data_IF_495707408524
#
_entry.id   IF_495707408524
#
_cell.length_a   1.000
_cell.length_b   1.000
_cell.length_c   1.000
_cell.angle_alpha   90.00
_cell.angle_beta   90.00
_cell.angle_gamma   90.00
#
_symmetry.space_group_name_H-M   'P 1'
#
loop_
_entity.id
_entity.type
_entity.pdbx_description
1 polymer ?
#
# COMPACT_ATOMS: atom_id res chain seq x y z
N UNK A 1 -15.11 -17.83 -12.96
CA UNK A 1 -14.56 -16.87 -12.84
C UNK A 1 -15.18 -15.89 -10.95
N UNK A 2 -14.23 -15.68 -10.15
CA UNK A 2 -14.36 -15.37 -8.94
C UNK A 2 -14.47 -13.96 -9.01
N UNK A 3 -15.58 -13.42 -8.34
CA UNK A 3 -15.91 -11.89 -7.66
C UNK A 3 -14.37 -11.26 -7.48
N UNK A 4 -13.80 -11.02 -7.98
CA UNK A 4 -12.43 -10.15 -7.72
C UNK A 4 -12.44 -8.95 -7.55
N UNK A 5 -12.17 -8.29 -5.99
CA UNK A 5 -11.93 -6.98 -6.37
C UNK A 5 -10.18 -6.68 -5.77
N UNK A 6 -10.18 -4.95 -6.62
CA UNK A 6 -9.12 -4.40 -6.72
C UNK A 6 -9.13 -3.38 -5.12
N UNK A 7 -8.31 -4.03 -4.03
CA UNK A 7 -7.91 -2.97 -2.88
C UNK A 7 -6.29 -2.05 -2.98
N UNK A 8 -7.01 -0.64 -3.35
CA UNK A 8 -6.03 0.17 -3.43
C UNK A 8 -5.65 1.61 -2.68
N UNK A 9 -4.12 1.33 -1.92
CA UNK A 9 -3.00 1.98 -0.64
C UNK A 9 -2.67 2.89 -0.87
N UNK A 10 -3.06 3.98 -0.64
CA UNK A 10 -2.23 5.56 -1.10
C UNK A 10 -1.80 5.99 0.06
N UNK A 11 0.00 6.03 -0.07
CA UNK A 11 0.42 6.50 1.37
C UNK A 11 1.88 7.54 0.63
N UNK A 12 2.41 8.10 1.46
CA UNK A 12 3.57 8.80 1.22
C UNK A 12 4.54 7.59 1.34
N UNK A 13 6.08 7.89 0.44
CA UNK A 13 7.23 7.16 0.56
C UNK A 13 8.04 6.50 1.77
N UNK A 14 7.98 7.76 2.18
CA UNK A 14 8.39 8.15 4.06
C UNK A 14 7.82 7.02 5.00
N UNK A 15 6.60 6.45 4.72
CA UNK A 15 5.46 5.83 5.59
C UNK A 15 6.28 4.56 6.00
N UNK A 16 6.67 4.04 7.02
CA UNK A 16 7.28 3.39 7.76
C UNK A 16 6.06 2.49 8.48
N UNK A 17 6.19 1.07 8.34
CA UNK A 17 6.03 0.31 9.24
C UNK A 17 6.00 0.48 10.94
N UNK A 18 5.20 0.09 11.61
CA UNK A 18 5.16 0.24 13.03
C UNK A 18 6.56 -0.48 13.86
N UNK A 19 7.80 0.04 14.50
CA UNK A 19 8.71 -0.56 15.00
C UNK A 19 8.48 -1.19 16.12
N UNK A 20 8.94 -2.96 15.81
CA UNK A 20 8.57 -3.71 16.85
C UNK A 20 9.49 -4.20 17.83
N UNK A 21 9.27 -4.46 18.71
CA UNK A 21 10.33 -4.46 20.23
C UNK A 21 11.47 -5.00 20.18
N UNK A 22 11.54 -5.90 18.97
CA UNK A 22 12.60 -6.74 18.27
C UNK A 22 13.90 -6.18 17.10
N UNK A 23 13.58 -4.88 16.85
CA UNK A 23 13.90 -3.75 16.20
C UNK A 23 14.88 -2.72 16.47
N UNK A 24 15.23 -2.98 17.91
CA UNK A 24 16.05 -1.69 18.49
C UNK A 24 17.08 -1.12 18.00
N UNK A 25 17.98 -1.39 16.64
CA UNK A 25 18.99 -1.22 16.27
C UNK A 25 18.59 -0.91 14.52
N UNK A 26 17.46 -1.23 13.96
CA UNK A 26 17.88 -0.68 12.65
C UNK A 26 16.06 0.19 12.31
N UNK A 27 16.45 0.94 11.41
CA UNK A 27 15.26 2.10 11.00
C UNK A 27 14.29 0.95 10.40
N UNK A 28 12.75 1.25 10.79
CA UNK A 28 11.57 0.38 10.71
C UNK A 28 11.44 0.15 8.93
N UNK A 29 10.90 -0.44 8.47
CA UNK A 29 11.02 -1.19 7.08
C UNK A 29 10.19 0.06 6.54
N UNK A 30 10.09 0.25 5.03
CA UNK A 30 9.29 0.83 4.94
C UNK A 30 8.30 0.20 4.31
N UNK A 31 6.63 1.11 4.45
CA UNK A 31 5.62 0.24 4.86
C UNK A 31 5.22 -0.32 3.91
N UNK A 32 5.28 0.00 2.47
CA UNK A 32 5.32 -0.59 1.23
C UNK A 32 6.17 -2.16 1.33
N UNK A 33 7.47 -2.79 1.52
CA UNK A 33 7.42 -3.41 1.45
C UNK A 33 7.31 -4.18 2.71
N UNK A 34 7.18 -3.81 3.85
CA UNK A 34 6.62 -4.50 4.88
C UNK A 34 4.89 -5.13 4.33
N UNK A 35 3.94 -4.28 4.13
CA UNK A 35 2.87 -4.84 3.55
C UNK A 35 2.96 -5.82 2.64
N UNK A 36 3.22 -5.82 1.59
CA UNK A 36 3.89 -6.29 0.15
C UNK A 36 4.55 -7.95 0.94
N UNK A 37 5.61 -7.97 1.77
CA UNK A 37 5.66 -9.49 2.47
C UNK A 37 4.39 -10.12 2.83
N UNK A 38 3.65 -8.89 3.90
CA UNK A 38 2.36 -9.52 4.50
C UNK A 38 1.41 -10.55 3.51
N UNK A 39 1.25 -9.15 2.39
CA UNK A 39 0.60 -10.21 1.60
C UNK A 39 0.86 -11.59 1.18
N UNK A 40 1.80 -11.63 0.48
CA UNK A 40 2.55 -13.02 -0.15
C UNK A 40 2.41 -13.38 0.91
N UNK A 41 2.68 -13.78 2.60
CA UNK A 41 2.66 -14.28 3.15
C UNK A 41 0.52 -14.70 3.97
N UNK A 42 -0.14 -13.63 3.39
CA UNK A 42 -1.39 -14.38 3.86
C UNK A 42 -1.90 -15.15 2.33
N UNK A 43 -1.29 -15.02 1.48
CA UNK A 43 -1.26 -16.03 0.22
C UNK A 43 -2.35 -15.03 -0.62
N UNK A 44 -2.04 -13.51 -0.71
CA UNK A 44 -3.06 -12.92 -1.53
C UNK A 44 -3.11 -13.07 -2.82
N UNK A 45 -4.20 -13.22 -3.83
CA UNK A 45 -3.80 -13.14 -5.27
C UNK A 45 -2.64 -12.76 -5.95
N UNK A 46 -2.98 -11.55 -6.16
CA UNK A 46 -1.78 -10.64 -6.20
C UNK A 46 -1.77 -9.24 -5.73
N UNK A 47 -0.34 -9.32 -5.40
CA UNK A 47 0.05 -7.22 -4.60
C UNK A 47 0.97 -6.63 -5.65
N UNK A 48 1.12 -5.57 -6.08
CA UNK A 48 1.52 -4.57 -6.76
C UNK A 48 1.92 -3.45 -6.02
N UNK A 49 3.32 -2.78 -5.87
CA UNK A 49 3.83 -1.45 -6.02
C UNK A 49 4.09 -0.56 -7.26
N UNK A 50 3.35 0.04 -7.13
CA UNK A 50 3.15 1.21 -8.30
C UNK A 50 4.01 2.57 -7.87
N UNK A 51 5.27 2.83 -8.32
CA UNK A 51 6.07 3.74 -8.97
C UNK A 51 5.26 4.33 -9.36
N UNK A 52 4.99 5.81 -9.60
CA UNK A 52 4.19 7.05 -9.83
C UNK A 52 5.22 8.34 -10.54
N UNK A 53 4.91 8.52 -11.78
CA UNK A 53 5.81 9.69 -11.89
C UNK A 53 5.49 10.88 -11.38
N UNK A 54 4.26 11.12 -11.34
CA UNK A 54 3.81 12.35 -10.28
C UNK A 54 2.61 12.37 -9.72
N UNK A 55 2.16 12.71 -9.01
CA UNK A 55 1.29 12.89 -8.01
C UNK A 55 1.54 13.54 -6.80
N UNK A 56 0.24 13.81 -5.91
CA UNK A 56 0.06 14.11 -4.97
C UNK A 56 -0.94 13.63 -4.02
N UNK A 57 -0.99 13.88 -2.29
CA UNK A 57 -2.06 12.79 -1.42
C UNK A 57 -2.37 14.39 -0.77
N UNK A 58 -3.85 13.89 -0.27
CA UNK A 58 -4.66 15.00 0.41
C UNK A 58 -3.88 16.17 1.19
N UNK A 59 -3.75 17.24 1.15
CA UNK A 59 -2.88 18.50 1.73
C UNK A 59 -1.93 18.56 1.73
N UNK A 60 -1.04 17.58 0.34
CA UNK A 60 0.54 17.98 -0.23
C UNK A 60 0.38 18.88 -1.46
N UNK A 61 2.23 19.37 -1.47
CA UNK A 61 1.83 19.53 -2.99
C UNK A 61 2.39 18.81 -3.83
N UNK A 62 2.08 19.07 -5.22
CA UNK A 62 2.28 18.36 -6.73
C UNK A 62 3.84 17.88 -6.46
N UNK A 63 3.94 16.52 -6.66
CA UNK A 63 5.66 16.79 -6.48
C UNK A 63 5.92 15.12 -7.93
N UNK A 64 7.31 15.44 -8.31
CA UNK A 64 7.23 14.27 -9.80
C UNK A 64 8.61 13.75 -9.41
N UNK A 65 8.34 12.43 -9.66
CA UNK A 65 9.76 11.60 -9.48
C UNK A 65 10.80 11.66 -10.53
N UNK A 66 12.27 12.10 -9.40
CA UNK A 66 13.35 12.49 -9.83
C UNK A 66 14.22 11.40 -10.04
N UNK A 67 14.86 10.51 -10.51
CA UNK A 67 16.02 9.50 -10.42
C UNK A 67 16.96 10.18 -9.50
N UNK A 68 17.36 11.14 -9.05
CA UNK A 68 18.18 11.80 -8.04
C UNK A 68 18.14 12.30 -7.07
N UNK A 69 16.34 12.14 -7.36
CA UNK A 69 15.90 12.61 -5.10
C UNK A 69 14.05 12.67 -5.60
N UNK A 70 13.76 11.77 -4.74
CA UNK A 70 12.52 11.99 -4.99
C UNK A 70 11.97 12.11 -3.27
N UNK A 71 10.63 13.26 -3.51
CA UNK A 71 10.51 13.51 -2.20
C UNK A 71 9.86 12.69 -1.14
N UNK A 72 10.07 12.32 -0.08
CA UNK A 72 9.47 11.91 0.99
C UNK A 72 8.04 11.83 1.27
N UNK A 73 7.13 12.80 0.75
CA UNK A 73 5.90 13.11 0.26
C UNK A 73 5.30 12.54 -0.97
N UNK A 74 6.36 12.02 -1.60
CA UNK A 74 5.80 11.59 -2.47
C UNK A 74 4.93 10.23 -2.81
N UNK A 75 3.92 10.21 -3.42
CA UNK A 75 2.35 9.43 -3.28
C UNK A 75 3.54 7.93 -3.78
N UNK A 76 2.67 6.72 -3.01
CA UNK A 76 2.74 5.44 -3.49
C UNK A 76 1.63 5.19 -3.80
N UNK A 77 1.03 4.15 -5.09
CA UNK A 77 0.33 3.13 -4.59
C UNK A 77 0.53 1.92 -4.54
N UNK A 78 -0.08 1.29 -3.51
CA UNK A 78 0.25 -0.41 -3.55
C UNK A 78 -1.02 -0.62 -3.96
N UNK A 79 -1.43 -1.79 -4.91
CA UNK A 79 -2.68 -2.41 -5.00
C UNK A 79 -2.60 -4.01 -4.92
N UNK A 80 -3.50 -4.62 -4.07
CA UNK A 80 -3.69 -5.95 -4.24
C UNK A 80 -5.13 -6.18 -4.95
N UNK A 81 -5.47 -7.62 -5.43
CA UNK A 81 -6.03 -8.17 -5.95
C UNK A 81 -5.97 -9.69 -5.14
N UNK A 82 -7.59 -9.91 -4.94
CA UNK A 82 -8.41 -10.56 -4.12
C UNK A 82 -9.62 -10.68 -4.31
N UNK A 83 -10.54 -12.00 -3.22
CA UNK A 83 -12.04 -11.97 -2.95
C UNK A 83 -11.90 -10.74 -2.02
N UNK A 84 -13.37 -10.05 -2.25
CA UNK A 84 -13.51 -8.78 -1.17
C UNK A 84 -13.07 -9.35 0.28
N UNK A 85 -13.75 -10.14 0.98
CA UNK A 85 -13.30 -10.88 2.11
C UNK A 85 -12.13 -10.99 2.48
N UNK A 86 -11.06 -11.41 1.93
CA UNK A 86 -9.48 -11.45 1.99
C UNK A 86 -8.63 -10.27 2.10
N UNK A 87 -9.33 -9.22 1.35
CA UNK A 87 -8.66 -7.89 1.45
C UNK A 87 -9.33 -7.00 2.48
N UNK A 88 -10.59 -7.28 3.10
CA UNK A 88 -11.16 -6.95 4.40
C UNK A 88 -10.67 -7.43 5.85
N UNK A 89 -10.24 -8.93 5.60
CA UNK A 89 -9.23 -9.67 6.95
C UNK A 89 -8.05 -8.74 6.56
N UNK A 90 -7.27 -9.13 5.50
CA UNK A 90 -5.86 -8.24 5.28
C UNK A 90 -6.07 -7.04 5.99
N UNK A 91 -6.88 -5.78 5.78
CA UNK A 91 -7.29 -4.44 5.79
C UNK A 91 -7.26 -4.31 7.57
N UNK A 92 -8.16 -5.21 8.44
CA UNK A 92 -8.61 -5.70 9.70
C UNK A 92 -7.11 -5.98 10.17
N UNK A 93 -6.30 -6.85 10.03
CA UNK A 93 -5.49 -7.83 10.74
C UNK A 93 -4.23 -6.63 10.83
N UNK A 94 -4.07 -5.62 9.51
CA UNK A 94 -3.09 -4.20 9.19
C UNK A 94 -3.67 -2.93 9.91
N UNK A 95 -4.73 -2.66 10.74
CA UNK A 95 -5.48 -1.62 10.84
C UNK A 95 -4.80 -0.31 11.63
N UNK A 96 -3.73 -0.67 12.60
CA UNK A 96 -3.16 -0.02 13.06
C UNK A 96 -1.70 0.88 11.98
N UNK A 97 -1.35 0.27 11.15
CA UNK A 97 -0.21 0.84 9.96
C UNK A 97 -1.43 1.20 9.15
N UNK A 98 -2.57 1.27 9.08
CA UNK A 98 -2.95 1.92 7.87
C UNK A 98 -4.11 2.89 8.16
N UNK A 99 -3.75 3.27 9.53
CA UNK A 99 -4.49 4.77 9.83
C UNK A 99 -4.17 5.98 9.27
N UNK A 100 -3.04 5.79 8.66
CA UNK A 100 -2.82 6.94 7.72
C UNK A 100 -2.54 6.78 6.03
N UNK A 101 -3.06 5.81 5.90
CA UNK A 101 -3.25 4.84 4.08
C UNK A 101 -4.41 5.56 3.74
N UNK A 102 -4.63 5.87 2.48
CA UNK A 102 -6.20 6.52 1.94
C UNK A 102 -6.26 5.16 1.08
N UNK A 103 -7.17 4.05 1.80
CA UNK A 103 -7.19 2.93 1.42
C UNK A 103 -9.38 2.95 0.47
N UNK A 104 -8.63 2.08 -0.68
CA UNK A 104 -10.09 1.88 -1.51
C UNK A 104 -10.23 0.74 -2.32
N UNK A 105 -11.65 0.51 -2.45
CA UNK A 105 -12.03 -0.77 -2.81
C UNK A 105 -12.86 -0.64 -4.50
N UNK A 106 -12.23 -1.34 -5.37
CA UNK A 106 -13.28 -1.44 -6.79
C UNK A 106 -13.30 -2.57 -7.15
N UNK A 107 -14.57 -3.20 -7.33
CA UNK A 107 -15.37 -4.43 -7.91
C UNK A 107 -14.27 -4.40 -9.14
N UNK A 108 -13.99 -5.39 -9.57
CA UNK A 108 -13.28 -6.46 -10.76
C UNK A 108 -14.19 -6.72 -11.60
N UNK A 109 -15.12 -6.30 -12.20
CA UNK A 109 -15.90 -6.19 -13.48
C UNK A 109 -15.14 -6.33 -14.53
N UNK A 110 -16.26 -7.26 -15.41
CA UNK A 110 -14.86 -7.62 -16.92
C UNK A 110 -16.25 -6.71 -17.42
N UNK A 111 -15.58 -6.25 -18.60
CA UNK A 111 -16.54 -4.81 -19.55
C UNK A 111 -16.82 -6.04 -20.60
N UNK A 112 -18.10 -6.52 -19.98
CA UNK A 112 -18.75 -7.34 -21.02
C UNK A 112 -19.23 -6.03 -22.49
#
# INVERSE_FOLDING_TARGET
MQNMTALRLYFPQSARAKPTRFWHHLSAPALSHHLLKAARLAGIHQAIVHNVHAGYLPGKKLTHHHIESTSAHHPLCMELIDSEDRLRHFVKEHTQELRHVHAVLFQCELAL
#
